data_IF_704669962129
#
_entry.id   IF_704669962129
#
_cell.length_a   1.000
_cell.length_b   1.000
_cell.length_c   1.000
_cell.angle_alpha   90.00
_cell.angle_beta   90.00
_cell.angle_gamma   90.00
#
_symmetry.space_group_name_H-M   'P 1'
#
loop_
_entity.id
_entity.type
_entity.pdbx_description
1 polymer ?
#
# COMPACT_ATOMS: atom_id res chain seq x y z
N UNK A 1 -18.41 2.38 -25.06
CA UNK A 1 -18.17 1.60 -23.79
C UNK A 1 -19.41 1.99 -23.29
N UNK A 2 -20.15 1.05 -22.70
CA UNK A 2 -21.10 1.76 -21.66
C UNK A 2 -20.71 1.32 -20.41
N UNK A 3 -19.86 1.90 -20.08
CA UNK A 3 -19.33 2.21 -18.30
C UNK A 3 -20.47 2.32 -17.42
N UNK A 4 -19.84 1.96 -15.95
CA UNK A 4 -20.70 2.33 -15.06
C UNK A 4 -20.87 3.19 -14.55
N UNK A 5 -21.52 4.28 -14.81
CA UNK A 5 -21.79 5.53 -14.44
C UNK A 5 -22.36 5.87 -13.12
N UNK A 6 -21.64 6.63 -12.31
CA UNK A 6 -21.92 6.95 -10.66
C UNK A 6 -21.83 8.61 -10.97
N UNK A 7 -23.11 8.87 -10.45
CA UNK A 7 -22.35 10.29 -9.80
C UNK A 7 -22.17 10.43 -8.74
N UNK A 8 -20.79 11.49 -8.24
CA UNK A 8 -20.35 11.40 -7.15
C UNK A 8 -20.88 12.98 -7.01
N UNK A 9 -21.52 12.95 -5.76
CA UNK A 9 -22.15 14.36 -4.62
C UNK A 9 -21.00 14.98 -4.60
N UNK A 10 -21.08 16.77 -4.21
CA UNK A 10 -20.37 17.74 -3.58
C UNK A 10 -19.98 17.26 -2.34
N UNK A 11 -20.95 16.67 -1.19
CA UNK A 11 -19.98 16.30 -0.31
C UNK A 11 -19.06 15.19 -0.04
N UNK A 12 -18.47 14.75 -1.18
CA UNK A 12 -17.79 13.30 -1.28
C UNK A 12 -16.46 14.00 -2.17
N UNK A 13 -16.66 15.06 -3.23
CA UNK A 13 -16.39 16.13 -3.68
C UNK A 13 -15.07 17.01 -2.78
N UNK A 14 -15.56 17.33 -1.97
CA UNK A 14 -14.74 18.38 -0.71
C UNK A 14 -13.90 17.89 0.02
N UNK A 15 -13.48 16.66 0.82
CA UNK A 15 -12.55 16.27 1.30
C UNK A 15 -11.72 15.89 0.30
N UNK A 16 -10.20 16.58 0.38
CA UNK A 16 -9.34 16.37 -0.52
C UNK A 16 -8.66 14.96 -0.34
N UNK A 17 -8.43 14.28 0.57
CA UNK A 17 -7.92 12.79 0.30
C UNK A 17 -8.58 11.97 -0.21
N UNK A 18 -10.26 12.05 0.20
CA UNK A 18 -11.18 11.02 -0.33
C UNK A 18 -11.77 11.33 -1.60
N UNK A 19 -11.92 12.49 -2.17
CA UNK A 19 -11.79 12.74 -3.78
C UNK A 19 -10.88 12.77 -4.61
N UNK A 20 -9.79 12.73 -4.06
CA UNK A 20 -8.38 11.74 -4.46
C UNK A 20 -8.60 10.60 -5.07
N UNK A 21 -9.05 10.21 -3.69
CA UNK A 21 -9.07 8.18 -4.21
C UNK A 21 -10.17 8.08 -5.02
N UNK A 22 -11.53 8.78 -5.09
CA UNK A 22 -12.76 8.42 -6.23
C UNK A 22 -11.95 8.74 -7.33
N UNK A 23 -11.47 9.69 -8.00
CA UNK A 23 -11.00 9.96 -8.81
C UNK A 23 -9.90 9.08 -9.42
N UNK A 24 -9.22 8.79 -8.55
CA UNK A 24 -8.03 8.13 -8.89
C UNK A 24 -8.60 6.43 -9.23
N UNK A 25 -9.36 6.11 -8.20
CA UNK A 25 -10.29 4.82 -9.15
C UNK A 25 -11.16 4.63 -10.00
N UNK A 26 -11.68 6.15 -10.42
CA UNK A 26 -12.25 6.32 -11.81
C UNK A 26 -11.02 6.27 -13.00
N UNK A 27 -10.18 7.01 -12.56
CA UNK A 27 -9.41 7.38 -13.26
C UNK A 27 -8.53 5.64 -13.87
N UNK A 28 -8.75 4.93 -13.11
CA UNK A 28 -8.32 3.47 -13.62
C UNK A 28 -9.10 2.52 -13.91
N UNK A 29 -10.48 2.96 -14.45
CA UNK A 29 -12.10 2.92 -15.36
C UNK A 29 -12.50 2.00 -14.24
N UNK A 30 -12.41 1.99 -13.09
CA UNK A 30 -13.75 0.75 -12.13
C UNK A 30 -14.91 1.34 -12.18
N UNK A 31 -15.34 2.58 -12.37
CA UNK A 31 -16.21 3.71 -12.36
C UNK A 31 -16.52 4.71 -13.44
N UNK A 32 -17.41 5.34 -14.31
CA UNK A 32 -17.41 6.34 -15.06
C UNK A 32 -17.86 7.74 -14.18
N UNK A 33 -17.53 8.50 -13.51
CA UNK A 33 -18.09 9.93 -12.96
C UNK A 33 -18.73 10.23 -13.58
N UNK A 34 -19.99 10.93 -13.25
CA UNK A 34 -20.76 11.79 -13.66
C UNK A 34 -20.90 13.05 -12.36
N UNK A 35 -20.97 14.74 -12.85
CA UNK A 35 -21.22 15.06 -11.93
C UNK A 35 -22.06 16.45 -12.67
N UNK A 36 -22.87 17.34 -12.15
CA UNK A 36 -23.27 18.63 -12.87
C UNK A 36 -22.41 19.74 -12.95
N UNK A 37 -22.27 21.13 -13.65
CA UNK A 37 -21.65 22.08 -13.35
C UNK A 37 -22.16 22.89 -12.14
N UNK A 38 -23.62 22.81 -11.97
CA UNK A 38 -24.00 23.66 -10.53
C UNK A 38 -23.61 22.60 -9.32
N UNK A 39 -23.43 21.28 -9.37
CA UNK A 39 -22.04 20.50 -8.47
C UNK A 39 -20.82 20.87 -8.40
N UNK A 40 -20.29 21.17 -9.31
CA UNK A 40 -18.76 21.85 -9.40
C UNK A 40 -18.78 23.15 -9.26
N UNK A 41 -19.69 23.85 -9.43
CA UNK A 41 -19.88 25.36 -8.62
C UNK A 41 -20.12 25.54 -7.17
N UNK A 42 -21.20 24.34 -6.68
CA UNK A 42 -21.23 24.07 -5.47
C UNK A 42 -19.55 23.39 -4.75
N UNK A 43 -19.01 22.68 -5.38
CA UNK A 43 -17.76 22.65 -4.83
C UNK A 43 -16.92 23.77 -4.73
N UNK A 44 -16.83 24.16 -5.89
CA UNK A 44 -15.72 25.11 -5.51
C UNK A 44 -16.60 26.56 -4.64
N UNK A 45 -17.64 26.71 -4.46
CA UNK A 45 -18.38 27.89 -3.53
C UNK A 45 -17.48 27.28 -1.99
N UNK A 46 -17.87 26.16 -1.65
CA UNK A 46 -17.43 25.50 -0.29
C UNK A 46 -16.18 25.06 -0.09
N UNK A 47 -15.46 25.05 -1.13
CA UNK A 47 -13.73 24.80 -0.69
C UNK A 47 -13.38 26.75 -0.65
N UNK A 48 -13.67 27.82 -1.22
CA UNK A 48 -13.60 28.98 -0.54
C UNK A 48 -14.48 29.34 0.71
N UNK A 49 -15.07 28.82 1.61
CA UNK A 49 -15.85 28.65 2.69
C UNK A 49 -14.53 28.86 3.74
N UNK A 50 -15.09 29.18 5.18
CA UNK A 50 -14.43 29.25 6.54
C UNK A 50 -14.38 27.42 6.55
N UNK A 51 -14.42 26.68 6.44
CA UNK A 51 -14.19 25.50 6.64
C UNK A 51 -12.88 24.74 6.24
N UNK A 52 -12.78 25.19 4.58
CA UNK A 52 -11.72 24.42 3.93
C UNK A 52 -10.63 26.10 3.57
N UNK A 53 -11.48 26.53 3.70
CA UNK A 53 -10.38 27.93 3.77
C UNK A 53 -9.17 28.07 2.05
N UNK A 54 -9.82 28.00 1.39
CA UNK A 54 -9.00 27.89 -0.38
C UNK A 54 -9.17 28.88 -0.68
N UNK A 55 -8.08 29.62 -1.48
CA UNK A 55 -8.29 31.06 -2.34
C UNK A 55 -9.29 30.69 -3.50
N UNK A 56 -10.20 31.37 -3.57
CA UNK A 56 -10.55 31.50 -4.96
C UNK A 56 -10.09 30.83 -6.22
N UNK A 57 -8.81 30.86 -6.24
CA UNK A 57 -7.80 30.83 -7.05
C UNK A 57 -7.58 29.19 -7.40
N UNK A 58 -7.70 28.67 -5.86
CA UNK A 58 -6.82 27.62 -5.36
C UNK A 58 -8.79 26.26 -5.87
N UNK A 59 -9.65 27.07 -5.27
CA UNK A 59 -10.85 26.22 -5.68
C UNK A 59 -11.08 26.28 -7.31
N UNK A 60 -10.47 27.04 -8.05
CA UNK A 60 -11.16 27.18 -9.45
C UNK A 60 -10.27 26.03 -10.20
N UNK A 61 -8.73 26.00 -9.55
CA UNK A 61 -7.92 25.48 -9.87
C UNK A 61 -8.20 24.20 -10.04
N UNK A 62 -8.45 23.34 -8.87
CA UNK A 62 -9.11 22.40 -8.45
C UNK A 62 -10.21 21.43 -9.74
N UNK A 63 -11.38 22.53 -9.54
CA UNK A 63 -12.20 22.44 -10.20
C UNK A 63 -12.03 22.49 -11.80
N UNK A 64 -11.05 22.80 -12.36
CA UNK A 64 -10.31 22.77 -13.71
C UNK A 64 -9.41 21.82 -13.72
N UNK A 65 -8.26 21.09 -12.57
CA UNK A 65 -7.99 19.90 -13.35
C UNK A 65 -9.15 18.50 -12.89
N UNK A 66 -10.04 18.58 -12.23
CA UNK A 66 -11.29 17.81 -12.15
C UNK A 66 -11.81 17.74 -13.79
N UNK A 67 -12.06 18.37 -14.92
CA UNK A 67 -12.52 18.85 -16.02
C UNK A 67 -11.31 18.18 -16.65
N UNK A 68 -10.49 18.38 -16.39
CA UNK A 68 -9.35 18.10 -17.41
C UNK A 68 -9.46 16.43 -17.46
N UNK A 69 -9.40 16.24 -16.51
CA UNK A 69 -8.92 14.89 -16.19
C UNK A 69 -10.34 13.69 -16.92
N UNK A 70 -11.13 14.48 -16.86
CA UNK A 70 -12.79 13.65 -16.82
C UNK A 70 -13.62 14.92 -18.04
N UNK A 71 -13.07 14.72 -19.24
CA UNK A 71 -13.89 16.09 -19.68
C UNK A 71 -15.07 15.60 -20.43
N UNK A 72 -15.59 14.26 -19.58
CA UNK A 72 -17.12 13.94 -20.27
C UNK A 72 -17.91 13.74 -19.50
N UNK A 73 -17.73 13.87 -18.31
CA UNK A 73 -18.38 13.87 -16.64
C UNK A 73 -19.31 14.81 -16.18
N UNK A 74 -19.34 15.89 -17.13
CA UNK A 74 -20.55 17.07 -17.08
C UNK A 74 -20.91 16.71 -18.18
N UNK A 75 -20.73 16.22 -19.85
CA UNK A 75 -21.47 15.91 -20.81
C UNK A 75 -22.30 14.80 -20.67
N UNK A 76 -22.41 13.63 -19.90
CA UNK A 76 -23.45 12.60 -19.45
C UNK A 76 -24.21 12.99 -19.13
N UNK A 77 -24.73 13.88 -18.11
CA UNK A 77 -25.59 14.81 -17.51
C UNK A 77 -26.28 16.23 -18.08
N UNK A 78 -25.87 15.97 -19.16
CA UNK A 78 -26.36 17.45 -20.53
C UNK A 78 -27.87 17.40 -20.31
N UNK A 79 -28.61 18.00 -20.28
CA UNK A 79 -30.24 18.31 -20.02
C UNK A 79 -30.36 18.12 -18.63
N UNK A 80 -29.98 17.57 -17.48
CA UNK A 80 -30.56 17.53 -16.30
C UNK A 80 -30.87 18.59 -15.54
N UNK A 81 -31.03 19.93 -15.96
CA UNK A 81 -32.25 20.89 -15.81
C UNK A 81 -33.15 20.99 -15.91
N UNK A 82 -34.02 20.36 -16.64
CA UNK A 82 -35.21 19.80 -17.46
C UNK A 82 -35.97 18.92 -16.14
N UNK A 83 -34.88 18.06 -15.54
CA UNK A 83 -35.44 16.84 -14.94
C UNK A 83 -35.84 17.34 -13.09
N UNK A 84 -34.88 19.03 -13.09
CA UNK A 84 -35.10 19.03 -11.71
C UNK A 84 -36.90 19.01 -11.04
N UNK A 85 -37.03 20.01 -11.54
CA UNK A 85 -38.39 20.40 -10.95
C UNK A 85 -39.20 18.74 -10.76
N UNK A 86 -38.61 17.91 -11.03
CA UNK A 86 -39.67 16.76 -11.18
C UNK A 86 -39.21 15.18 -9.63
N UNK A 87 -38.00 15.99 -9.11
CA UNK A 87 -36.96 15.04 -8.24
C UNK A 87 -37.92 15.75 -6.77
N UNK A 88 -37.97 14.90 -6.33
CA UNK A 88 -38.77 15.29 -5.02
C UNK A 88 -37.85 14.88 -3.28
N UNK A 89 -36.49 14.54 -4.15
CA UNK A 89 -35.22 14.72 -3.16
C UNK A 89 -35.06 15.94 -2.16
N UNK A 90 -34.53 16.12 -1.21
CA UNK A 90 -33.68 17.73 -0.90
C UNK A 90 -33.74 18.57 -1.72
N UNK A 91 -34.24 19.44 -1.89
CA UNK A 91 -34.35 20.89 -3.03
C UNK A 91 -33.37 21.31 -3.48
N UNK A 92 -31.97 20.85 -2.52
CA UNK A 92 -30.68 21.82 -3.02
C UNK A 92 -30.23 20.35 -3.63
N UNK A 93 -30.36 19.33 -3.39
CA UNK A 93 -29.89 18.23 -3.84
C UNK A 93 -30.46 17.32 -5.79
N UNK A 94 -31.67 18.17 -5.79
CA UNK A 94 -32.17 17.81 -6.45
C UNK A 94 -31.53 17.65 -8.27
N UNK A 95 -30.55 18.56 -8.48
CA UNK A 95 -30.09 18.70 -9.56
C UNK A 95 -28.47 16.82 -9.77
N UNK A 96 -28.36 17.03 -8.25
CA UNK A 96 -27.74 15.69 -8.36
C UNK A 96 -28.55 14.19 -8.57
N UNK A 97 -29.62 14.46 -8.20
CA UNK A 97 -30.60 13.17 -8.51
C UNK A 97 -30.92 13.43 -9.79
N UNK A 98 -31.30 14.50 -10.73
CA UNK A 98 -31.41 15.09 -11.99
C UNK A 98 -30.38 14.04 -12.90
N UNK A 99 -29.31 14.56 -12.55
CA UNK A 99 -27.47 14.22 -13.40
C UNK A 99 -28.10 12.84 -13.44
N UNK A 100 -28.04 11.93 -11.92
CA UNK A 100 -27.89 10.70 -12.29
C UNK A 100 -29.40 9.43 -13.53
N UNK A 101 -30.48 10.34 -13.28
CA UNK A 101 -31.33 9.83 -14.22
C UNK A 101 -31.09 10.48 -15.63
N UNK A 102 -30.73 11.23 -15.55
CA UNK A 102 -30.28 11.87 -17.33
C UNK A 102 -29.13 11.16 -18.06
N UNK A 103 -28.38 10.65 -17.03
CA UNK A 103 -26.94 9.90 -17.74
C UNK A 103 -27.09 8.37 -17.53
N UNK A 104 -28.19 8.04 -16.67
CA UNK A 104 -28.65 6.70 -16.69
C UNK A 104 -27.58 6.10 -15.42
N UNK A 105 -27.22 6.91 -14.87
CA UNK A 105 -26.09 6.25 -13.52
C UNK A 105 -27.25 5.83 -12.59
N UNK A 106 -26.99 4.45 -12.38
CA UNK A 106 -27.72 3.55 -11.27
C UNK A 106 -27.19 3.72 -9.77
N UNK A 107 -26.16 4.41 -9.55
CA UNK A 107 -25.67 5.15 -8.03
C UNK A 107 -25.19 6.38 -7.88
N UNK A 108 -25.70 7.14 -6.79
CA UNK A 108 -25.29 8.20 -6.34
C UNK A 108 -24.25 7.95 -5.32
N UNK A 109 -23.13 8.36 -5.19
CA UNK A 109 -22.00 8.03 -3.98
C UNK A 109 -22.22 9.77 -3.20
N UNK A 110 -22.78 9.45 -2.19
CA UNK A 110 -22.81 10.44 -0.91
C UNK A 110 -22.89 10.21 0.22
N UNK A 111 -21.90 11.14 1.32
CA UNK A 111 -22.50 10.98 2.75
C UNK A 111 -23.84 11.20 3.26
N UNK A 112 -24.47 11.86 2.94
CA UNK A 112 -25.60 12.82 3.27
C UNK A 112 -27.11 11.83 3.01
N UNK A 113 -26.91 10.77 2.97
CA UNK A 113 -28.41 9.26 2.81
C UNK A 113 -29.39 10.08 2.61
N UNK A 114 -29.62 10.87 4.08
CA UNK A 114 -30.95 11.12 3.80
C UNK A 114 -31.78 12.84 3.08
N UNK A 115 -30.91 12.84 2.50
CA UNK A 115 -30.81 13.71 1.27
C UNK A 115 -31.97 13.26 -0.18
N UNK A 116 -31.50 12.02 0.04
CA UNK A 116 -31.82 10.52 -1.09
C UNK A 116 -32.42 9.70 -0.40
N UNK A 117 -33.78 9.70 -0.33
CA UNK A 117 -34.09 9.10 0.97
C UNK A 117 -34.78 8.03 -0.56
N UNK A 118 -34.96 6.83 -0.29
CA UNK A 118 -35.38 5.33 -1.45
C UNK A 118 -36.35 5.64 -1.99
N UNK A 119 -37.21 6.45 -1.32
CA UNK A 119 -38.68 6.34 -1.67
C UNK A 119 -38.57 7.92 -3.14
N UNK A 120 -37.85 8.33 -3.07
CA UNK A 120 -37.17 9.69 -3.97
C UNK A 120 -36.91 9.15 -5.53
N UNK A 121 -36.01 8.00 -5.18
CA UNK A 121 -35.06 7.29 -5.99
C UNK A 121 -35.70 5.88 -6.80
N UNK A 122 -36.16 5.32 -5.99
CA UNK A 122 -36.59 3.78 -6.82
C UNK A 122 -37.67 3.72 -7.50
N UNK A 123 -38.66 5.12 -7.82
CA UNK A 123 -39.11 5.20 -9.38
C UNK A 123 -38.50 5.82 -10.72
N UNK A 124 -36.65 5.97 -10.31
CA UNK A 124 -36.16 5.86 -11.09
C UNK A 124 -35.12 4.61 -11.29
N UNK A 125 -34.67 3.50 -10.60
CA UNK A 125 -33.76 2.61 -10.40
C UNK A 125 -32.83 2.89 -10.21
N UNK A 126 -32.44 4.81 -8.95
CA UNK A 126 -31.19 4.94 -8.52
C UNK A 126 -31.38 4.48 -7.38
N UNK A 127 -29.57 4.21 -6.78
CA UNK A 127 -29.41 4.08 -4.97
C UNK A 127 -28.67 4.92 -5.04
N UNK A 128 -28.52 5.45 -3.81
CA UNK A 128 -27.66 5.85 -2.98
C UNK A 128 -27.31 5.78 -1.94
N UNK A 129 -25.44 5.61 -2.38
CA UNK A 129 -24.45 4.53 -1.50
C UNK A 129 -23.99 5.71 -0.97
N UNK A 130 -23.24 5.23 0.64
CA UNK A 130 -22.13 5.65 1.61
C UNK A 130 -21.09 5.95 0.68
N UNK A 131 -20.20 6.96 0.93
CA UNK A 131 -18.64 6.43 -0.30
C UNK A 131 -18.13 5.07 1.13
N UNK A 132 -17.86 4.96 2.17
CA UNK A 132 -17.37 3.98 3.33
C UNK A 132 -18.13 2.53 2.45
N UNK A 133 -19.45 2.57 1.80
CA UNK A 133 -19.81 0.83 1.56
C UNK A 133 -19.34 1.34 0.21
N UNK A 134 -19.26 2.05 -0.35
CA UNK A 134 -19.03 2.32 -2.34
C UNK A 134 -17.55 1.44 -2.40
N UNK A 135 -16.47 2.39 -1.72
CA UNK A 135 -15.16 1.78 -1.38
C UNK A 135 -15.07 0.24 -1.33
N UNK A 136 -15.98 0.32 0.23
CA UNK A 136 -15.82 -1.51 0.14
C UNK A 136 -16.23 -2.69 -1.16
N UNK A 137 -17.02 -2.25 -1.60
CA UNK A 137 -17.55 -2.88 -2.64
C UNK A 137 -16.94 -2.85 -3.77
N UNK A 138 -16.10 -1.78 -4.16
CA UNK A 138 -14.56 -1.74 -4.93
C UNK A 138 -13.83 -2.24 -4.58
N UNK A 139 -13.32 -2.26 -3.18
CA UNK A 139 -11.93 -3.02 -2.89
C UNK A 139 -12.53 -4.86 -2.86
N UNK A 140 -13.92 -5.20 -2.66
CA UNK A 140 -14.18 -6.54 -2.86
C UNK A 140 -14.16 -7.01 -3.94
N UNK A 141 -14.63 -6.51 -5.17
CA UNK A 141 -14.38 -6.42 -6.34
C UNK A 141 -13.06 -6.64 -7.46
N UNK A 142 -12.41 -5.50 -6.86
CA UNK A 142 -11.23 -5.28 -7.66
C UNK A 142 -10.02 -4.55 -6.79
N UNK A 143 -9.56 -5.63 -5.71
CA UNK A 143 -8.27 -5.45 -4.49
C UNK A 143 -7.27 -4.87 -5.31
N UNK A 144 -6.86 -5.89 -5.88
CA UNK A 144 -5.46 -5.17 -6.92
C UNK A 144 -5.41 -3.82 -7.22
N UNK A 145 -6.90 -3.83 -8.11
CA UNK A 145 -6.43 -2.16 -9.32
C UNK A 145 -6.47 -0.83 -7.44
N UNK A 146 -7.59 -1.26 -6.73
CA UNK A 146 -7.93 -0.73 -5.35
C UNK A 146 -6.72 -0.10 -4.41
N UNK A 147 -5.49 -1.11 -4.24
CA UNK A 147 -4.24 -1.04 -3.61
C UNK A 147 -2.83 -0.38 -4.81
N UNK A 148 -3.71 -0.64 -5.91
CA UNK A 148 -2.34 -0.07 -7.19
C UNK A 148 -2.91 1.82 -6.86
N UNK A 149 -4.23 2.13 -6.92
CA UNK A 149 -4.54 3.52 -6.83
C UNK A 149 -4.63 4.25 -5.32
N UNK A 150 -4.08 2.98 -4.15
CA UNK A 150 -3.81 3.61 -3.17
C UNK A 150 -2.77 4.25 -3.27
N UNK A 151 -1.45 3.36 -3.64
CA UNK A 151 -0.20 4.05 -3.86
C UNK A 151 -0.31 5.20 -5.18
N UNK A 152 -0.39 5.21 -6.32
CA UNK A 152 -0.74 6.03 -6.99
C UNK A 152 -1.17 7.61 -6.52
N UNK A 153 -2.39 7.52 -5.45
CA UNK A 153 -2.55 8.79 -4.47
C UNK A 153 -1.34 9.12 -3.55
N UNK A 154 -0.90 8.23 -2.75
CA UNK A 154 0.29 8.77 -2.25
C UNK A 154 1.39 8.98 -2.55
N UNK A 155 1.84 8.48 -4.15
CA UNK A 155 3.08 8.81 -5.15
C UNK A 155 2.47 10.80 -5.40
N UNK A 156 1.30 10.66 -5.78
CA UNK A 156 1.14 12.19 -6.21
C UNK A 156 1.63 12.97 -5.06
N UNK A 157 0.83 12.68 -4.38
CA UNK A 157 1.45 13.51 -2.82
C UNK A 157 2.70 14.26 -2.80
N UNK A 158 2.64 15.91 -2.66
CA UNK A 158 3.60 16.74 -2.61
C UNK A 158 3.91 16.69 -0.81
N UNK A 159 2.50 16.75 -0.60
CA UNK A 159 2.57 16.63 1.18
C UNK A 159 1.65 15.25 1.76
N UNK A 160 1.53 15.31 3.05
CA UNK A 160 0.87 14.07 3.29
C UNK A 160 -0.25 14.12 3.04
N UNK A 161 -0.97 13.15 2.43
CA UNK A 161 -0.23 11.88 3.37
C UNK A 161 0.40 11.08 1.85
N UNK A 162 1.85 10.55 2.23
CA UNK A 162 2.45 10.61 1.58
C UNK A 162 3.30 8.83 1.65
N UNK A 163 2.46 8.07 2.49
CA UNK A 163 2.05 6.21 2.60
C UNK A 163 0.48 6.18 2.88
N UNK A 164 0.49 4.76 2.46
CA UNK A 164 -1.04 4.42 2.34
C UNK A 164 -1.21 4.06 3.75
N UNK A 165 -0.57 4.00 5.35
CA UNK A 165 -0.87 4.15 6.67
C UNK A 165 -1.14 5.64 6.98
N UNK A 166 -0.47 6.94 6.54
CA UNK A 166 -1.33 8.47 6.36
C UNK A 166 -2.42 8.36 5.63
N UNK A 167 -2.46 7.77 4.60
CA UNK A 167 -3.58 8.04 3.68
C UNK A 167 -4.58 7.18 4.56
N UNK A 168 -4.72 5.97 4.69
CA UNK A 168 -5.68 5.37 5.89
C UNK A 168 -6.11 6.32 7.36
N UNK A 169 -5.10 6.68 7.79
CA UNK A 169 -5.29 7.35 8.79
C UNK A 169 -6.23 8.72 8.15
N UNK A 170 -6.14 9.27 7.21
CA UNK A 170 -6.66 10.89 6.55
C UNK A 170 -8.14 10.32 6.41
N UNK A 171 -8.11 8.99 6.11
CA UNK A 171 -10.05 8.44 5.26
C UNK A 171 -10.54 7.89 6.73
N UNK A 172 -9.86 7.73 7.29
CA UNK A 172 -10.76 6.92 9.10
C UNK A 172 -11.95 7.47 9.36
N UNK A 173 -11.99 8.57 9.39
CA UNK A 173 -12.89 9.45 10.08
C UNK A 173 -14.23 9.48 8.93
N UNK A 174 -14.09 9.42 8.05
CA UNK A 174 -15.34 9.20 6.64
C UNK A 174 -15.37 8.13 6.40
N UNK A 175 -14.15 6.84 6.22
CA UNK A 175 -14.66 5.50 5.37
C UNK A 175 -13.87 4.75 6.44
N UNK A 176 -14.85 4.26 7.17
CA UNK A 176 -13.62 3.51 8.70
C UNK A 176 -13.90 2.60 8.16
N UNK A 177 -15.16 1.61 7.75
CA UNK A 177 -15.28 0.29 7.16
C UNK A 177 -13.87 0.23 6.18
N UNK A 178 -14.24 0.98 4.99
CA UNK A 178 -13.71 0.63 4.13
C UNK A 178 -11.71 0.79 4.53
N UNK A 179 -11.14 1.78 5.75
CA UNK A 179 -9.83 1.42 6.29
C UNK A 179 -10.03 0.24 6.76
N UNK A 180 -10.68 -0.07 7.51
CA UNK A 180 -10.66 -1.81 8.56
C UNK A 180 -10.72 -2.69 7.45
N UNK A 181 -11.27 -2.60 5.91
CA UNK A 181 -11.80 -3.79 5.44
C UNK A 181 -9.82 -3.60 4.79
N UNK A 182 -9.11 -2.60 4.41
CA UNK A 182 -7.82 -2.96 3.65
C UNK A 182 -6.92 -3.26 4.57
N UNK A 183 -6.87 -2.80 6.39
CA UNK A 183 -6.42 -3.25 6.92
C UNK A 183 -6.09 -4.80 7.08
N UNK A 184 -7.69 -5.44 6.75
CA UNK A 184 -7.84 -6.74 7.05
C UNK A 184 -6.95 -7.47 5.62
N UNK A 185 -7.28 -6.61 4.57
CA UNK A 185 -6.30 -7.24 3.72
C UNK A 185 -4.90 -7.20 3.59
N UNK A 186 -3.97 -6.41 4.03
CA UNK A 186 -2.38 -6.18 4.60
C UNK A 186 -2.73 -7.12 5.74
N UNK A 187 -3.37 -7.84 5.75
CA UNK A 187 -3.03 -8.71 7.65
C UNK A 187 -3.49 -10.12 6.70
N UNK A 188 -4.32 -10.47 6.13
CA UNK A 188 -4.82 -11.90 5.35
C UNK A 188 -3.63 -12.70 4.87
N UNK A 189 -3.33 -13.51 5.31
CA UNK A 189 -2.60 -14.55 4.24
C UNK A 189 -3.55 -15.78 3.35
N UNK A 190 -3.43 -15.75 1.91
CA UNK A 190 -4.29 -16.42 1.21
C UNK A 190 -4.74 -17.72 1.72
N UNK A 191 -6.04 -17.69 2.07
CA UNK A 191 -6.73 -19.16 2.73
C UNK A 191 -5.98 -20.35 1.68
N UNK A 192 -5.89 -21.17 2.42
CA UNK A 192 -5.82 -22.51 1.73
C UNK A 192 -7.15 -23.29 1.85
N UNK A 193 -7.53 -23.73 1.02
CA UNK A 193 -8.04 -24.85 0.60
C UNK A 193 -8.13 -26.15 1.76
N UNK A 194 -8.74 -26.24 2.37
CA UNK A 194 -8.70 -27.18 3.64
C UNK A 194 -8.23 -28.60 3.67
N UNK A 195 -7.36 -28.49 4.75
CA UNK A 195 -7.37 -30.27 5.20
C UNK A 195 -6.76 -29.73 6.70
N UNK A 196 -7.06 -30.85 8.06
CA UNK A 196 -7.42 -30.60 9.38
C UNK A 196 -5.63 -30.79 9.97
N UNK A 197 -5.09 -29.25 10.88
CA UNK A 197 -4.08 -29.84 11.43
C UNK A 197 -4.36 -29.73 13.08
N UNK A 198 -3.86 -30.47 14.02
CA UNK A 198 -4.28 -30.94 15.29
C UNK A 198 -3.97 -29.32 16.34
N UNK A 199 -3.73 -29.61 17.50
CA UNK A 199 -3.22 -28.41 18.78
C UNK A 199 -1.55 -28.15 18.92
N UNK A 200 -0.90 -28.41 17.58
CA UNK A 200 0.09 -27.93 18.01
C UNK A 200 0.75 -26.86 16.87
N UNK A 201 -0.19 -26.24 15.74
CA UNK A 201 -0.16 -25.00 15.02
C UNK A 201 -0.93 -23.92 15.32
N UNK A 202 -0.51 -23.58 16.65
CA UNK A 202 -1.13 -21.92 17.06
C UNK A 202 -0.17 -21.11 15.65
N UNK A 203 -0.62 -20.68 14.57
CA UNK A 203 -0.36 -19.75 14.15
C UNK A 203 0.63 -18.67 14.64
N UNK A 204 1.67 -17.92 14.19
CA UNK A 204 2.57 -17.21 14.89
C UNK A 204 2.21 -15.90 15.04
N UNK A 205 0.92 -15.72 15.01
CA UNK A 205 0.53 -13.77 14.82
C UNK A 205 -0.33 -13.33 15.79
N UNK A 206 -0.62 -14.42 16.51
CA UNK A 206 -1.72 -13.94 17.80
C UNK A 206 -0.52 -13.56 19.24
N UNK A 207 -0.96 -12.47 19.34
CA UNK A 207 -0.56 -12.21 20.97
C UNK A 207 -0.69 -13.16 21.78
N UNK A 208 0.09 -13.74 22.27
CA UNK A 208 -0.31 -14.43 23.67
C UNK A 208 -0.55 -13.61 25.01
N UNK A 209 -1.55 -14.43 25.77
CA UNK A 209 -1.99 -13.98 27.02
C UNK A 209 -1.44 -14.85 28.12
N UNK A 210 -0.29 -14.00 28.63
CA UNK A 210 0.42 -14.47 29.56
C UNK A 210 -0.68 -14.32 30.85
N UNK A 211 -0.14 -15.49 32.14
CA UNK A 211 -0.85 -15.21 33.47
C UNK A 211 0.18 -14.50 34.18
N UNK A 212 -0.10 -14.50 35.50
CA UNK A 212 0.43 -13.61 36.51
C UNK A 212 1.88 -14.00 36.71
N UNK A 213 1.64 -15.71 36.73
CA UNK A 213 3.11 -16.38 37.17
C UNK A 213 4.38 -16.29 36.05
N UNK A 214 3.35 -16.44 34.99
CA UNK A 214 4.33 -16.22 33.60
C UNK A 214 5.09 -15.01 33.42
N UNK A 215 3.94 -13.40 33.71
CA UNK A 215 4.93 -12.43 33.53
C UNK A 215 5.70 -12.21 34.89
N UNK A 216 6.01 -13.01 35.66
CA UNK A 216 6.67 -13.07 36.77
C UNK A 216 8.11 -13.65 36.54
N UNK A 217 8.30 -14.55 35.43
CA UNK A 217 9.50 -15.05 34.86
C UNK A 217 10.24 -13.96 33.89
N UNK A 218 9.13 -13.33 33.45
CA UNK A 218 10.18 -12.14 32.22
C UNK A 218 10.62 -11.57 32.91
N UNK A 219 11.68 -10.86 31.79
CA UNK A 219 12.89 -9.30 32.52
C UNK A 219 12.05 -8.55 32.66
N UNK A 220 12.65 -7.50 33.36
CA UNK A 220 12.01 -6.44 33.69
C UNK A 220 11.59 -5.71 32.22
N UNK A 221 12.57 -5.47 31.25
CA UNK A 221 12.39 -4.85 30.10
C UNK A 221 11.55 -5.53 29.23
N UNK A 222 11.35 -6.86 28.94
CA UNK A 222 10.97 -8.12 28.35
C UNK A 222 9.05 -7.91 29.15
N UNK A 223 8.84 -7.74 30.24
CA UNK A 223 7.96 -7.10 30.94
C UNK A 223 7.38 -6.06 30.60
N UNK A 224 7.62 -4.62 30.28
CA UNK A 224 7.37 -3.65 30.08
C UNK A 224 7.32 -3.92 28.55
N UNK A 225 7.71 -3.83 28.06
CA UNK A 225 7.24 -4.29 26.58
C UNK A 225 6.01 -5.31 26.20
N UNK A 226 5.75 -6.42 26.66
CA UNK A 226 4.81 -7.14 26.89
C UNK A 226 3.18 -6.40 27.45
N UNK A 227 3.26 -5.30 28.63
CA UNK A 227 2.62 -4.61 29.17
C UNK A 227 2.12 -3.67 28.04
N UNK A 228 3.37 -3.12 27.40
CA UNK A 228 3.44 -1.91 26.59
C UNK A 228 2.32 -2.52 24.98
N UNK A 229 2.51 -4.03 24.80
CA UNK A 229 1.62 -4.87 23.48
C UNK A 229 0.91 -4.74 23.63
N UNK A 230 -0.08 -5.52 25.39
CA UNK A 230 -1.22 -5.70 25.81
C UNK A 230 -1.68 -4.57 25.90
N UNK A 231 -1.67 -3.68 25.95
CA UNK A 231 -2.27 -1.79 26.08
C UNK A 231 -2.22 -1.40 24.43
N UNK A 232 -1.60 -1.97 23.54
CA UNK A 232 -1.97 -1.73 22.09
C UNK A 232 -3.47 -1.86 21.69
N UNK A 233 -4.03 -0.93 20.53
CA UNK A 233 -4.69 -1.56 20.02
C UNK A 233 -4.61 -2.45 19.49
N UNK A 234 -5.58 -3.79 18.93
CA UNK A 234 -5.30 -4.79 18.18
C UNK A 234 -4.83 -4.80 16.83
N UNK A 235 -5.08 -3.42 15.90
CA UNK A 235 -4.88 -3.24 14.51
C UNK A 235 -2.55 -3.22 14.60
N UNK A 236 -3.02 -1.94 15.71
CA UNK A 236 -1.79 -1.44 16.04
C UNK A 236 -0.52 -2.62 16.36
N UNK A 237 -1.21 -3.79 17.37
CA UNK A 237 -0.08 -4.71 18.13
C UNK A 237 -0.05 -5.49 16.61
N UNK A 238 -1.27 -6.44 15.74
CA UNK A 238 -0.28 -6.71 14.72
C UNK A 238 0.37 -6.26 14.17
N UNK A 239 0.15 -5.04 13.37
CA UNK A 239 0.87 -4.30 12.54
C UNK A 239 2.82 -4.26 13.20
N UNK A 240 2.80 -3.89 14.86
CA UNK A 240 4.08 -4.43 15.58
C UNK A 240 4.49 -5.50 15.16
N UNK A 241 3.81 -6.47 15.25
CA UNK A 241 4.25 -7.62 15.63
C UNK A 241 5.14 -8.53 14.16
N UNK A 242 3.95 -7.90 13.22
CA UNK A 242 4.28 -7.92 11.33
C UNK A 242 5.56 -7.98 11.40
N UNK A 243 6.01 -5.85 11.75
CA UNK A 243 7.28 -5.82 10.88
C UNK A 243 8.31 -6.18 12.13
N UNK A 244 8.34 -7.11 13.47
CA UNK A 244 9.20 -7.62 13.91
C UNK A 244 9.79 -8.94 13.05
N UNK A 245 8.61 -9.15 12.89
CA UNK A 245 9.01 -10.90 11.97
C UNK A 245 9.64 -10.54 10.25
N UNK A 246 9.22 -9.22 9.57
CA UNK A 246 10.39 -8.46 8.98
C UNK A 246 11.60 -7.91 9.00
N UNK A 247 11.87 -7.56 10.17
CA UNK A 247 12.73 -7.05 10.59
C UNK A 247 13.82 -8.56 11.00
N UNK A 248 13.49 -9.05 11.32
CA UNK A 248 14.01 -10.30 12.35
C UNK A 248 14.48 -11.28 10.38
N UNK A 249 13.85 -11.52 9.34
CA UNK A 249 13.78 -12.04 8.49
C UNK A 249 15.19 -11.33 7.61
N UNK A 250 15.00 -9.93 7.63
CA UNK A 250 16.27 -8.94 7.07
C UNK A 250 17.46 -9.23 8.03
N UNK A 251 17.52 -9.28 9.20
CA UNK A 251 18.84 -9.46 9.66
C UNK A 251 19.26 -11.28 9.59
N UNK A 252 18.14 -11.98 9.47
CA UNK A 252 18.57 -13.18 9.13
C UNK A 252 19.01 -13.31 8.22
N UNK A 253 19.06 -12.89 7.49
CA UNK A 253 19.83 -12.42 6.02
C UNK A 253 21.60 -11.68 5.65
N UNK A 254 20.85 -10.19 6.76
CA UNK A 254 22.02 -9.40 6.19
C UNK A 254 23.34 -10.07 7.26
N UNK A 255 23.06 -10.63 8.60
CA UNK A 255 23.89 -10.85 9.73
C UNK A 255 24.86 -12.06 9.02
N UNK A 256 24.41 -12.87 8.60
CA UNK A 256 25.40 -13.72 7.64
C UNK A 256 26.26 -13.82 6.77
N UNK A 257 25.70 -12.62 5.64
CA UNK A 257 26.66 -12.31 4.71
C UNK A 257 27.32 -11.51 4.69
N UNK A 258 27.08 -10.27 5.82
CA UNK A 258 27.96 -9.54 5.93
C UNK A 258 28.80 -9.35 7.37
N UNK A 259 28.54 -9.85 8.15
CA UNK A 259 29.19 -10.38 9.36
C UNK A 259 30.02 -11.36 9.43
N UNK A 260 29.52 -12.63 8.38
CA UNK A 260 30.29 -14.17 8.52
C UNK A 260 30.80 -14.68 6.71
N UNK A 261 30.14 -13.15 6.54
CA UNK A 261 30.54 -13.61 4.78
C UNK A 261 30.06 -14.80 4.16
N UNK A 262 28.90 -15.33 4.61
CA UNK A 262 28.39 -16.47 4.03
C UNK A 262 26.81 -16.29 3.54
N UNK A 263 26.76 -16.59 2.15
CA UNK A 263 25.70 -15.81 1.52
C UNK A 263 24.80 -17.18 1.55
N UNK A 264 25.67 -18.18 1.12
CA UNK A 264 25.40 -19.88 0.61
C UNK A 264 24.10 -20.37 1.86
N UNK A 265 24.23 -20.00 3.41
CA UNK A 265 23.82 -20.46 4.27
C UNK A 265 21.80 -19.90 3.83
N UNK A 266 22.00 -18.38 3.96
CA UNK A 266 20.93 -17.79 3.71
C UNK A 266 20.24 -17.31 2.34
N UNK A 267 20.97 -17.88 1.11
CA UNK A 267 20.45 -18.08 -0.05
C UNK A 267 19.20 -18.68 -0.44
N UNK A 268 18.64 -19.38 0.02
CA UNK A 268 17.36 -19.75 0.10
C UNK A 268 16.10 -18.40 0.62
N UNK A 269 17.03 -17.41 1.37
CA UNK A 269 15.87 -16.14 2.13
C UNK A 269 15.81 -14.94 0.78
N UNK A 270 16.87 -15.50 -0.05
CA UNK A 270 16.48 -14.51 -1.48
C UNK A 270 15.70 -15.28 -2.43
N UNK A 271 14.54 -13.89 -3.03
CA UNK A 271 13.69 -14.13 -3.99
C UNK A 271 14.09 -14.85 -4.96
N UNK A 272 13.54 -15.97 -5.78
CA UNK A 272 14.56 -16.74 -6.89
C UNK A 272 14.13 -15.69 -8.22
N UNK A 273 13.88 -15.06 -8.42
CA UNK A 273 14.06 -14.08 -9.68
C UNK A 273 15.18 -12.70 -9.13
N UNK A 274 15.68 -12.62 -7.85
CA UNK A 274 16.76 -11.77 -7.57
C UNK A 274 17.59 -13.30 -7.65
N UNK A 275 17.55 -13.95 -7.24
CA UNK A 275 19.11 -15.44 -7.45
C UNK A 275 19.08 -15.02 -8.95
N UNK A 276 18.52 -15.04 -9.83
CA UNK A 276 18.60 -15.38 -11.13
C UNK A 276 19.01 -14.13 -11.48
N UNK A 277 18.74 -13.01 -11.50
CA UNK A 277 19.21 -11.49 -11.80
C UNK A 277 20.72 -11.41 -11.33
N UNK A 278 20.94 -11.78 -10.25
CA UNK A 278 22.43 -11.79 -9.60
C UNK A 278 23.23 -12.65 -10.34
N UNK A 279 23.01 -13.76 -10.31
CA UNK A 279 23.73 -15.01 -11.07
C UNK A 279 23.80 -14.96 -12.62
N UNK A 280 22.95 -14.32 -13.26
CA UNK A 280 22.91 -13.69 -14.20
C UNK A 280 23.68 -12.65 -14.66
N UNK A 281 23.55 -11.67 -13.95
CA UNK A 281 24.67 -10.26 -13.95
C UNK A 281 26.15 -11.17 -13.86
N UNK A 282 26.40 -11.87 -12.80
CA UNK A 282 27.50 -12.15 -12.47
C UNK A 282 28.22 -13.25 -13.67
N UNK A 283 27.64 -13.79 -13.98
CA UNK A 283 28.08 -14.40 -15.21
C UNK A 283 28.66 -13.84 -16.34
N UNK A 284 27.48 -12.79 -16.71
CA UNK A 284 28.32 -11.80 -17.91
C UNK A 284 28.94 -11.32 -17.92
N UNK A 285 29.77 -10.38 -16.31
CA UNK A 285 30.33 -9.93 -16.00
C UNK A 285 31.71 -10.69 -16.20
N UNK A 286 31.45 -11.93 -15.98
CA UNK A 286 32.59 -13.16 -16.20
C UNK A 286 32.70 -13.79 -17.23
N UNK A 287 32.19 -13.42 -18.40
CA UNK A 287 31.81 -14.59 -19.19
C UNK A 287 33.19 -15.19 -19.88
N UNK A 288 33.91 -14.53 -19.98
CA UNK A 288 35.52 -14.85 -20.50
C UNK A 288 36.35 -15.75 -19.68
N UNK A 289 35.83 -15.52 -18.57
CA UNK A 289 36.48 -16.70 -18.05
C UNK A 289 36.07 -18.10 -17.47
N UNK A 290 34.61 -17.96 -17.20
CA UNK A 290 33.58 -19.26 -17.47
C UNK A 290 34.24 -20.35 -18.93
N UNK A 291 34.13 -19.33 -20.12
CA UNK A 291 34.25 -19.74 -21.43
C UNK A 291 35.60 -20.81 -21.14
N UNK A 292 36.71 -20.01 -21.05
CA UNK A 292 38.02 -20.37 -20.58
C UNK A 292 37.92 -21.46 -19.51
N UNK A 293 37.26 -21.93 -18.78
CA UNK A 293 37.08 -22.83 -17.74
C UNK A 293 36.40 -24.13 -18.36
N UNK A 294 35.87 -23.82 -19.61
CA UNK A 294 35.02 -24.85 -20.77
C UNK A 294 33.52 -25.31 -19.71
N UNK A 295 32.80 -23.97 -19.20
CA UNK A 295 31.49 -24.30 -18.62
C UNK A 295 30.88 -23.14 -19.69
N UNK A 296 29.57 -23.86 -19.82
CA UNK A 296 28.18 -22.82 -20.20
C UNK A 296 27.67 -22.11 -19.33
N UNK A 297 27.60 -20.85 -19.68
CA UNK A 297 26.93 -19.77 -19.06
C UNK A 297 25.81 -19.74 -18.71
N UNK A 298 24.50 -20.18 -19.43
CA UNK A 298 23.71 -20.40 -19.28
C UNK A 298 23.11 -21.28 -18.21
N UNK A 299 23.69 -22.77 -18.30
CA UNK A 299 24.14 -23.73 -17.24
C UNK A 299 24.28 -23.69 -16.02
N UNK A 300 26.02 -22.07 -15.90
CA UNK A 300 26.24 -21.73 -14.97
C UNK A 300 24.93 -20.84 -13.97
N UNK A 301 24.37 -19.88 -14.94
CA UNK A 301 23.20 -19.01 -14.15
C UNK A 301 22.08 -19.90 -13.56
N UNK A 302 21.83 -21.14 -14.54
CA UNK A 302 20.82 -21.81 -13.45
C UNK A 302 20.96 -22.60 -12.30
N UNK A 303 22.42 -23.47 -12.68
CA UNK A 303 22.71 -23.88 -11.41
C UNK A 303 23.27 -22.76 -10.21
N UNK A 304 23.60 -21.71 -10.19
CA UNK A 304 23.98 -20.74 -9.52
C UNK A 304 22.54 -20.20 -8.82
N UNK A 305 21.73 -19.95 -9.09
CA UNK A 305 19.81 -19.45 -8.88
C UNK A 305 19.67 -20.46 -8.91
N UNK A 306 19.52 -21.45 -8.30
CA UNK A 306 19.39 -22.44 -7.15
C UNK A 306 19.19 -22.18 -5.62
N UNK A 307 18.30 -22.52 -5.17
CA UNK A 307 18.11 -22.10 -3.34
C UNK A 307 19.52 -22.65 -2.64
N UNK A 308 19.74 -23.85 -3.49
CA UNK A 308 20.98 -24.82 -2.51
C UNK A 308 22.05 -24.89 -3.88
N UNK A 309 22.97 -24.43 -4.07
CA UNK A 309 24.07 -24.55 -5.01
C UNK A 309 25.31 -24.95 -4.59
N UNK A 310 25.54 -26.12 -5.04
CA UNK A 310 26.75 -26.75 -5.24
C UNK A 310 28.15 -26.70 -5.74
N UNK A 311 27.55 -26.07 -6.87
CA UNK A 311 28.56 -25.27 -7.78
C UNK A 311 29.73 -24.83 -7.84
N UNK A 312 30.83 -25.44 -8.47
CA UNK A 312 31.93 -25.05 -7.83
C UNK A 312 32.37 -23.58 -8.50
N UNK A 313 32.26 -22.73 -9.17
CA UNK A 313 31.99 -21.54 -9.03
C UNK A 313 31.61 -20.27 -7.95
N UNK A 314 30.71 -21.75 -7.15
CA UNK A 314 30.21 -20.88 -6.36
C UNK A 314 30.77 -19.56 -4.89
N UNK A 315 31.76 -20.04 -5.24
CA UNK A 315 33.15 -19.22 -3.90
C UNK A 315 33.21 -18.21 -4.97
N UNK A 316 33.73 -17.97 -6.19
CA UNK A 316 33.44 -16.75 -7.07
C UNK A 316 32.53 -15.83 -6.57
N UNK A 317 31.43 -16.12 -6.79
CA UNK A 317 29.79 -15.99 -7.01
C UNK A 317 30.07 -14.59 -5.64
N UNK A 318 30.09 -15.76 -4.64
CA UNK A 318 29.68 -15.57 -2.98
C UNK A 318 30.53 -13.78 -2.70
N UNK A 319 31.88 -14.26 -3.02
CA UNK A 319 32.66 -13.65 -2.66
C UNK A 319 32.37 -12.26 -3.31
N UNK A 320 32.02 -12.33 -4.64
CA UNK A 320 31.91 -10.57 -5.01
C UNK A 320 30.50 -9.94 -4.88
N UNK A 321 29.72 -10.81 -4.32
CA UNK A 321 28.30 -9.97 -3.70
C UNK A 321 28.45 -9.52 -2.26
N UNK A 322 29.12 -10.70 -1.56
CA UNK A 322 29.32 -10.06 -0.15
C UNK A 322 30.49 -9.03 -0.42
N UNK A 323 31.39 -9.07 -0.95
CA UNK A 323 32.37 -7.54 -1.22
C UNK A 323 31.46 -6.52 -1.59
N UNK A 324 30.29 -6.69 -2.43
CA UNK A 324 29.93 -5.69 -2.39
C UNK A 324 28.47 -4.90 -1.70
N UNK A 325 27.89 -5.89 -1.14
CA UNK A 325 27.25 -5.72 0.08
C UNK A 325 27.90 -5.43 1.24
N UNK A 326 28.81 -5.30 1.48
CA UNK A 326 29.72 -4.90 2.88
C UNK A 326 29.96 -3.56 2.64
N UNK A 327 30.46 -3.13 1.17
CA UNK A 327 30.67 -1.91 0.77
C UNK A 327 29.26 -0.94 0.80
N UNK A 328 28.38 -1.54 0.63
CA UNK A 328 26.91 -0.59 0.32
C UNK A 328 25.72 -0.19 1.47
N UNK A 329 26.29 -1.20 2.56
CA UNK A 329 25.73 -1.78 4.17
C UNK A 329 26.78 -0.80 5.32
N UNK A 330 26.21 0.10 6.00
CA UNK A 330 26.57 0.68 7.41
C UNK A 330 27.59 -0.92 8.12
N UNK A 331 28.53 -0.33 8.74
CA UNK A 331 29.74 -1.31 9.40
C UNK A 331 28.39 -2.42 10.06
N UNK A 332 28.65 -3.86 10.25
CA UNK A 332 27.89 -3.72 11.00
C UNK A 332 27.82 -4.06 12.80
N UNK A 333 29.21 -3.23 13.36
CA UNK A 333 29.26 -3.00 14.62
C UNK A 333 28.05 -1.54 14.95
N UNK A 334 27.85 -0.77 13.82
CA UNK A 334 27.15 0.24 14.08
C UNK A 334 25.58 -0.06 13.23
N UNK A 335 25.36 -0.83 12.40
CA UNK A 335 24.14 -0.70 11.60
C UNK A 335 22.77 -0.64 12.17
N UNK A 336 21.74 -0.85 12.18
CA UNK A 336 20.45 -0.50 12.50
C UNK A 336 19.03 -0.69 11.43
N UNK A 337 18.08 -0.94 11.86
CA UNK A 337 17.05 -1.03 11.17
C UNK A 337 16.23 -0.35 11.66
N UNK A 338 15.33 0.93 10.90
CA UNK A 338 14.38 1.45 11.61
C UNK A 338 12.75 1.21 12.12
N UNK A 339 13.00 1.62 12.99
CA UNK A 339 11.44 0.57 13.43
C UNK A 339 10.16 1.27 12.61
N UNK A 340 10.46 1.77 11.01
CA UNK A 340 9.01 1.93 10.68
C UNK A 340 9.48 1.21 9.16
N UNK A 341 8.81 0.62 8.68
CA UNK A 341 9.03 0.24 7.33
C UNK A 341 7.61 1.25 6.27
N UNK A 342 8.07 0.92 4.95
CA UNK A 342 7.27 1.18 4.29
C UNK A 342 6.94 0.41 2.88
N UNK A 343 5.53 0.05 2.93
CA UNK A 343 4.85 -0.54 2.01
C UNK A 343 5.17 -0.20 0.67
N UNK A 344 5.29 -1.19 -0.21
CA UNK A 344 5.84 -0.86 -1.82
C UNK A 344 4.73 -1.57 -2.36
N UNK A 345 3.94 -2.50 -2.29
CA UNK A 345 3.37 -3.02 -2.85
C UNK A 345 2.21 -4.55 -1.34
N UNK A 346 1.03 -5.02 -2.15
CA UNK A 346 0.87 -6.55 -1.58
C UNK A 346 2.24 -7.23 -1.72
N UNK A 347 2.59 -7.38 -0.11
CA UNK A 347 3.29 -8.48 0.43
C UNK A 347 5.09 -7.94 0.09
N UNK A 348 4.97 -6.42 0.06
CA UNK A 348 6.35 -5.53 -0.60
C UNK A 348 6.64 -4.83 0.44
N UNK A 349 7.68 -4.65 1.38
CA UNK A 349 7.68 -3.88 2.32
C UNK A 349 9.23 -3.36 2.50
N UNK A 350 9.53 -2.27 1.74
CA UNK A 350 11.02 -1.75 2.44
C UNK A 350 11.57 -1.59 3.33
N UNK A 351 12.37 -1.91 3.72
CA UNK A 351 13.43 -1.53 5.54
C UNK A 351 14.35 -0.65 4.88
N UNK A 352 14.88 0.16 6.24
CA UNK A 352 16.29 1.02 5.70
C UNK A 352 17.22 0.52 6.81
N UNK A 353 18.08 -0.19 6.39
CA UNK A 353 19.48 0.21 6.92
C UNK A 353 20.09 1.21 7.08
N UNK A 354 21.09 1.53 8.00
CA UNK A 354 21.45 2.94 8.54
C UNK A 354 22.43 3.08 9.65
N UNK A 355 23.12 3.33 9.91
CA UNK A 355 24.85 3.79 10.58
C UNK A 355 24.00 4.47 11.76
N UNK A 356 23.59 3.86 12.96
CA UNK A 356 23.26 4.02 14.31
C UNK A 356 24.26 4.90 15.08
N UNK A 357 25.87 4.63 14.52
CA UNK A 357 26.32 5.72 15.62
C UNK A 357 26.30 7.50 15.22
N UNK A 358 25.66 7.37 14.22
CA UNK A 358 25.35 8.73 13.55
C UNK A 358 24.11 9.15 14.69
N UNK A 359 23.22 8.52 15.09
CA UNK A 359 22.10 9.09 15.83
C UNK A 359 22.46 9.58 16.83
N UNK A 360 21.94 10.70 17.68
CA UNK A 360 21.54 11.22 19.13
C UNK A 360 20.81 10.30 19.23
N UNK A 361 20.96 9.91 21.06
CA UNK A 361 19.84 9.27 21.58
C UNK A 361 18.94 8.03 21.10
N UNK A 362 19.97 7.65 19.55
CA UNK A 362 19.51 6.78 18.92
C UNK A 362 18.13 6.96 17.71
N UNK A 363 17.77 8.43 18.03
CA UNK A 363 16.32 8.58 17.52
C UNK A 363 16.87 9.15 16.32
N UNK A 364 16.02 8.78 14.85
CA UNK A 364 15.80 9.66 13.46
C UNK A 364 15.13 10.95 13.71
N UNK A 365 15.91 12.04 13.99
CA UNK A 365 15.21 13.73 13.71
C UNK A 365 14.15 13.71 12.83
N UNK A 366 13.40 14.33 12.63
CA UNK A 366 12.17 14.34 11.56
C UNK A 366 12.73 15.75 10.58
N UNK A 367 12.93 14.99 8.88
CA UNK A 367 13.21 16.34 8.06
C UNK A 367 14.80 16.29 8.07
N UNK A 368 15.53 15.35 8.53
CA UNK A 368 17.47 15.91 8.61
C UNK A 368 17.21 14.03 7.65
N UNK A 369 18.15 14.52 6.42
CA UNK A 369 18.78 14.05 5.22
C UNK A 369 19.56 13.00 6.56
N UNK A 370 19.31 11.40 5.65
CA UNK A 370 20.23 10.12 6.11
C UNK A 370 20.59 9.49 4.98
N UNK A 371 21.80 8.83 4.73
CA UNK A 371 22.04 7.72 4.20
C UNK A 371 21.70 6.74 4.74
N UNK A 372 20.88 5.90 3.95
CA UNK A 372 20.03 4.75 4.23
C UNK A 372 20.45 3.37 3.04
N UNK A 373 20.63 2.19 3.72
CA UNK A 373 20.70 1.07 2.50
C UNK A 373 19.14 0.47 2.60
N UNK A 374 18.36 1.07 1.19
CA UNK A 374 17.01 -0.01 1.69
C UNK A 374 16.96 -1.53 0.66
N UNK A 375 16.30 -1.81 1.76
CA UNK A 375 16.26 -3.36 1.60
C UNK A 375 14.66 -3.93 0.75
N UNK A 376 14.20 -4.34 0.02
CA UNK A 376 13.06 -4.77 -1.02
C UNK A 376 12.31 -6.23 0.08
N UNK A 377 11.52 -6.40 0.34
CA UNK A 377 11.20 -7.66 1.21
C UNK A 377 10.07 -7.90 0.41
N UNK A 378 9.41 -9.38 0.51
CA UNK A 378 8.52 -9.91 -0.44
C UNK A 378 7.97 -10.98 0.56
N UNK A 379 7.01 -10.63 1.15
CA UNK A 379 6.38 -12.35 1.73
C UNK A 379 5.78 -13.19 0.87
N UNK A 380 6.33 -14.53 0.61
CA UNK A 380 5.74 -15.19 -0.06
C UNK A 380 5.42 -17.09 0.98
N UNK A 381 4.39 -17.05 0.67
CA UNK A 381 3.75 -18.60 1.32
C UNK A 381 4.21 -18.12 3.02
N UNK A 382 4.03 -16.56 3.35
CA UNK A 382 4.32 -16.49 4.89
C UNK A 382 5.45 -16.45 5.17
N UNK A 383 6.59 -16.87 4.40
CA UNK A 383 7.97 -16.31 4.96
C UNK A 383 8.57 -15.05 4.11
N UNK A 384 9.22 -14.23 4.77
CA UNK A 384 10.07 -12.94 4.20
C UNK A 384 10.98 -13.11 3.58
N UNK A 385 11.45 -12.92 2.01
CA UNK A 385 12.75 -13.12 1.58
C UNK A 385 12.96 -11.96 0.90
N UNK A 386 14.01 -11.51 0.47
CA UNK A 386 15.36 -10.38 -0.10
C UNK A 386 14.50 -10.20 -1.44
N UNK A 387 13.82 -9.22 -1.82
CA UNK A 387 13.40 -8.91 -3.13
C UNK A 387 14.51 -8.10 -4.50
N UNK A 388 14.95 -6.99 -3.34
CA UNK A 388 15.35 -6.38 -3.87
C UNK A 388 16.71 -5.70 -2.50
N UNK A 389 17.68 -5.39 -3.38
CA UNK A 389 18.72 -4.97 -2.41
C UNK A 389 19.48 -3.37 -2.34
N UNK A 390 19.04 -2.42 -1.99
CA UNK A 390 19.66 -0.83 -3.25
C UNK A 390 18.42 -0.60 -3.23
N UNK A 391 17.77 -0.69 -4.56
CA UNK A 391 16.32 0.19 -4.72
C UNK A 391 15.26 -0.15 -4.54
N UNK A 392 14.56 0.77 -3.93
CA UNK A 392 13.55 0.54 -3.45
C UNK A 392 12.30 0.42 -4.49
N UNK A 393 12.74 0.38 -5.91
CA UNK A 393 11.14 -0.13 -6.38
C UNK A 393 11.56 -2.21 -6.77
N UNK A 394 10.37 -2.08 -6.67
CA UNK A 394 10.25 -4.38 -7.20
C UNK A 394 10.94 -4.44 -8.80
N UNK A 395 11.73 -4.34 -8.66
CA UNK A 395 12.16 -5.09 -10.72
C UNK A 395 11.14 -5.40 -11.56
N UNK A 396 10.06 -6.42 -10.61
CA UNK A 396 8.86 -6.48 -12.22
C UNK A 396 7.95 -5.70 -11.78
N UNK A 397 7.98 -4.77 -11.37
CA UNK A 397 6.73 -3.78 -12.07
C UNK A 397 6.85 -3.16 -12.91
N UNK A 398 5.95 -3.53 -13.52
CA UNK A 398 5.69 -2.76 -15.54
C UNK A 398 5.42 -1.41 -14.61
N UNK A 399 5.88 -0.68 -15.81
CA UNK A 399 5.57 0.58 -16.40
C UNK A 399 3.92 1.31 -16.38
#
# INVERSE_FOLDING_TARGET
MVGFRVVLDACVMLPQTLANLLLTLADAELFVPVWTPDLLEEVERNLTGSRFGKTPEQAKQRVLRMRTAFPFAEEFSSGYRELISSMVNDPKDRHVLAAAVRSGAGLIVTANLKDFPRSALEKFDVEAIHPDEFLCDLLDLHTGIVFECMEVVVMRNAHPPRTVGELLVSLERQVPRFVDAVRRHLIAPDEPSGESMGAADLAPHEFVELDDEQLKTLSPDAREAYERLRTMDHAERVRFLGHVKLVEAAWAFLSPVCVDGDLRSVWPNVHPDLRLALTQQWVRDNQRSIEADGFDEQAVAEALSNATSEHPLWVHFERVHVRSLRELVPPPATWGIGASTRLVGPDLEVLYVHDTSTLEDGVWEPNTPRHVFPILMNLVEGRWLVRNLGPEADPTGAM
#
